data_IF_492796810227
#
_entry.id   IF_492796810227
#
_cell.length_a   1.000
_cell.length_b   1.000
_cell.length_c   1.000
_cell.angle_alpha   90.00
_cell.angle_beta   90.00
_cell.angle_gamma   90.00
#
_symmetry.space_group_name_H-M   'P 1'
#
loop_
_entity.id
_entity.type
_entity.pdbx_description
1 polymer ?
#
# COMPACT_ATOMS: atom_id res chain seq x y z
N UNK A 1 -13.03 -6.99 -6.62
CA UNK A 1 -11.45 -7.70 -7.20
C UNK A 1 -11.97 -8.61 -8.38
N UNK A 2 -12.70 -9.61 -8.25
CA UNK A 2 -13.27 -10.58 -9.49
C UNK A 2 -13.40 -9.71 -10.72
N UNK A 3 -14.58 -9.16 -10.60
CA UNK A 3 -15.04 -7.79 -11.28
C UNK A 3 -14.57 -6.98 -11.99
N UNK A 4 -13.63 -6.48 -11.27
CA UNK A 4 -12.54 -5.61 -12.10
C UNK A 4 -11.24 -6.79 -12.78
N UNK A 5 -10.72 -7.55 -12.05
CA UNK A 5 -9.51 -8.59 -12.94
C UNK A 5 -10.20 -8.74 -14.42
N UNK A 6 -11.45 -9.11 -14.36
CA UNK A 6 -11.96 -9.53 -15.86
C UNK A 6 -12.41 -8.04 -16.91
N UNK A 7 -12.46 -6.61 -16.01
CA UNK A 7 -12.32 -5.57 -17.04
C UNK A 7 -11.02 -5.28 -17.20
N UNK A 8 -9.93 -6.17 -16.62
CA UNK A 8 -8.87 -5.82 -16.68
C UNK A 8 -7.90 -6.47 -17.91
N UNK A 9 -8.44 -7.25 -18.30
CA UNK A 9 -8.13 -8.61 -19.01
C UNK A 9 -8.13 -8.01 -20.59
N UNK A 10 -9.05 -7.29 -21.20
CA UNK A 10 -9.27 -6.96 -22.33
C UNK A 10 -8.01 -5.44 -22.56
N UNK A 11 -7.93 -5.06 -21.62
CA UNK A 11 -6.55 -3.66 -21.71
C UNK A 11 -5.20 -4.48 -21.77
N UNK A 12 -5.33 -5.51 -21.68
CA UNK A 12 -3.46 -6.10 -21.59
C UNK A 12 -3.47 -6.30 -23.22
N UNK A 13 -2.38 -5.57 -23.63
CA UNK A 13 -2.14 -6.29 -25.16
C UNK A 13 -0.95 -6.23 -25.55
N UNK A 14 -0.84 -7.26 -26.17
CA UNK A 14 0.79 -7.70 -26.99
C UNK A 14 1.22 -5.86 -27.35
N UNK A 15 2.61 -5.87 -27.25
CA UNK A 15 3.25 -4.34 -28.15
C UNK A 15 2.78 -4.36 -29.50
N UNK A 16 2.50 -5.06 -30.24
CA UNK A 16 2.19 -5.37 -31.65
C UNK A 16 0.67 -4.83 -31.79
N UNK A 17 -0.08 -4.99 -30.93
CA UNK A 17 -1.20 -4.31 -30.84
C UNK A 17 -1.65 -3.03 -30.36
N UNK A 18 -0.56 -2.41 -29.62
CA UNK A 18 -0.25 -1.80 -28.32
C UNK A 18 -0.76 -0.23 -29.45
N UNK A 19 -1.74 1.47 -29.24
CA UNK A 19 -2.03 1.66 -29.39
C UNK A 19 -1.05 2.86 -28.41
N UNK A 20 -0.46 4.54 -28.11
CA UNK A 20 0.16 5.29 -27.46
C UNK A 20 -1.16 5.17 -26.09
N UNK A 21 -2.26 5.04 -26.60
CA UNK A 21 -2.97 5.44 -25.10
C UNK A 21 -3.11 3.99 -24.60
N UNK A 22 -2.39 2.63 -24.88
CA UNK A 22 -2.46 1.73 -23.97
C UNK A 22 -1.67 1.48 -22.99
N UNK A 23 -1.65 0.92 -22.32
CA UNK A 23 -0.70 0.62 -20.65
C UNK A 23 0.02 -0.61 -21.37
N UNK A 24 1.71 0.47 -20.80
CA UNK A 24 2.51 -0.60 -20.60
C UNK A 24 2.57 -1.74 -19.61
N UNK A 25 3.47 -3.30 -20.20
CA UNK A 25 3.34 -3.70 -18.91
C UNK A 25 3.64 -3.57 -17.30
N UNK A 26 4.63 -2.67 -17.45
CA UNK A 26 4.90 -1.86 -16.01
C UNK A 26 3.50 -0.63 -15.44
N UNK A 27 2.55 -0.01 -16.41
CA UNK A 27 1.58 0.51 -16.10
C UNK A 27 0.55 -0.08 -15.79
N UNK A 28 0.90 -0.91 -16.20
CA UNK A 28 -0.27 -2.30 -15.67
C UNK A 28 0.05 -2.91 -14.54
N UNK A 29 0.97 -3.27 -14.33
CA UNK A 29 1.48 -3.70 -13.21
C UNK A 29 1.31 -2.76 -11.97
N UNK A 30 1.53 -1.73 -12.25
CA UNK A 30 1.53 -0.37 -11.23
C UNK A 30 -0.19 -0.31 -10.86
N UNK A 31 -1.48 -0.47 -11.99
CA UNK A 31 -2.81 -0.66 -11.52
C UNK A 31 -3.14 -1.92 -11.11
N UNK A 32 -2.56 -2.93 -11.04
CA UNK A 32 -2.78 -4.11 -10.71
C UNK A 32 -2.18 -4.08 -8.97
N UNK A 33 -1.00 -3.56 -8.87
CA UNK A 33 -1.04 -2.72 -6.87
C UNK A 33 -2.07 -2.24 -6.65
N UNK A 34 -2.64 -1.37 -7.58
CA UNK A 34 -3.57 0.16 -7.03
C UNK A 34 -4.80 -0.75 -6.86
N UNK A 35 -5.27 -1.81 -7.41
CA UNK A 35 -6.67 -2.38 -7.22
C UNK A 35 -5.96 -3.44 -6.10
N UNK A 36 -5.16 -4.12 -5.86
CA UNK A 36 -4.89 -5.04 -4.69
C UNK A 36 -4.79 -4.04 -3.29
N UNK A 37 -4.31 -2.95 -3.66
CA UNK A 37 -4.32 -1.81 -2.33
C UNK A 37 -5.33 -1.69 -2.31
N UNK A 38 -6.66 -1.33 -2.67
CA UNK A 38 -7.81 -1.12 -2.54
C UNK A 38 -8.93 -1.86 -2.05
N UNK A 39 -8.94 -3.11 -2.57
CA UNK A 39 -10.07 -3.91 -2.66
C UNK A 39 -10.43 -4.29 -1.00
N UNK A 40 -9.12 -4.52 0.00
CA UNK A 40 -9.28 -4.73 0.81
C UNK A 40 -9.54 -6.82 1.26
N UNK A 41 -10.24 -7.12 2.38
CA UNK A 41 -10.50 -8.33 2.48
C UNK A 41 -11.24 -9.05 1.81
N UNK A 42 -11.19 -9.94 0.46
CA UNK A 42 -11.76 -10.77 0.02
C UNK A 42 -11.86 -12.05 0.04
N UNK A 43 -13.27 -12.82 -0.10
CA UNK A 43 -13.26 -14.50 -0.21
C UNK A 43 -12.56 -14.77 -1.62
N UNK A 44 -11.30 -15.76 -0.64
CA UNK A 44 -10.73 -16.09 -1.99
C UNK A 44 -11.68 -17.68 -2.91
N UNK A 45 -12.01 -17.39 -3.71
CA UNK A 45 -12.72 -18.08 -4.56
C UNK A 45 -12.26 -18.93 -5.98
N UNK A 46 -12.73 -20.05 -6.30
CA UNK A 46 -12.30 -20.51 -7.64
C UNK A 46 -12.71 -19.53 -8.73
N UNK A 47 -14.14 -18.77 -9.11
CA UNK A 47 -14.02 -17.58 -9.52
C UNK A 47 -12.71 -16.36 -9.96
N UNK A 48 -12.67 -16.57 -8.49
CA UNK A 48 -11.20 -15.27 -8.58
C UNK A 48 -10.14 -15.76 -9.20
N UNK A 49 -9.76 -16.87 -8.65
CA UNK A 49 -8.69 -17.71 -9.11
C UNK A 49 -8.34 -17.92 -10.37
N UNK A 50 -9.54 -18.20 -11.04
CA UNK A 50 -9.46 -17.87 -12.50
C UNK A 50 -9.40 -17.10 -13.11
N UNK A 51 -9.95 -15.82 -12.57
CA UNK A 51 -9.81 -14.45 -13.21
C UNK A 51 -8.44 -14.04 -13.06
N UNK A 52 -7.57 -14.08 -12.22
CA UNK A 52 -6.40 -13.95 -11.77
C UNK A 52 -5.48 -15.01 -12.64
N UNK A 53 -5.91 -16.47 -13.02
CA UNK A 53 -4.65 -17.11 -13.46
C UNK A 53 -4.80 -16.12 -15.25
N UNK A 54 -5.99 -16.44 -15.78
CA UNK A 54 -6.58 -15.43 -17.10
C UNK A 54 -5.65 -14.06 -16.84
N UNK A 55 -5.91 -13.07 -16.23
CA UNK A 55 -5.06 -11.58 -16.14
C UNK A 55 -3.07 -12.09 -15.76
N UNK A 56 -3.09 -12.61 -15.35
CA UNK A 56 -1.80 -13.30 -15.30
C UNK A 56 -0.94 -13.95 -16.60
N UNK A 57 -1.75 -14.76 -17.08
CA UNK A 57 -1.36 -15.44 -18.25
C UNK A 57 -1.14 -14.36 -19.21
N UNK A 58 -1.88 -13.39 -19.11
CA UNK A 58 -1.84 -12.00 -20.21
C UNK A 58 -1.10 -11.76 -20.32
N UNK A 59 -0.61 -10.95 -18.88
CA UNK A 59 0.53 -10.65 -18.55
C UNK A 59 1.68 -11.15 -18.21
N UNK A 60 2.34 -12.56 -18.56
CA UNK A 60 3.18 -13.10 -18.93
C UNK A 60 3.17 -12.49 -20.30
N UNK A 61 2.29 -13.20 -21.29
CA UNK A 61 2.22 -12.80 -22.93
C UNK A 61 3.01 -11.51 -22.71
N UNK A 62 2.61 -10.33 -22.32
CA UNK A 62 2.69 -9.28 -22.71
C UNK A 62 3.84 -8.84 -22.49
N UNK A 63 4.53 -9.30 -21.18
CA UNK A 63 6.25 -9.13 -21.11
C UNK A 63 6.40 -10.16 -22.31
N UNK A 64 6.89 -11.17 -22.42
CA UNK A 64 7.47 -11.92 -23.55
C UNK A 64 7.39 -11.32 -25.20
N UNK A 65 6.61 -10.76 -25.48
CA UNK A 65 6.18 -9.82 -26.74
C UNK A 65 7.17 -8.73 -26.54
N UNK A 66 7.39 -8.04 -25.15
CA UNK A 66 7.82 -6.63 -25.13
C UNK A 66 8.84 -6.89 -26.00
N UNK A 67 9.60 -5.79 -26.87
CA UNK A 67 10.62 -5.63 -27.19
C UNK A 67 11.95 -5.60 -26.83
N UNK A 68 11.25 -4.71 -25.68
CA UNK A 68 12.63 -3.73 -24.41
C UNK A 68 11.32 -3.50 -23.40
N UNK A 69 11.49 -4.35 -22.22
CA UNK A 69 11.45 -3.86 -20.66
C UNK A 69 12.25 -2.56 -20.18
N UNK A 70 10.63 -2.39 -19.74
CA UNK A 70 11.45 -0.82 -19.33
C UNK A 70 13.14 -1.47 -17.78
N UNK A 71 13.65 -0.77 -17.59
CA UNK A 71 15.05 -1.13 -16.03
C UNK A 71 14.46 -1.60 -15.30
N UNK A 72 13.26 -0.91 -14.78
CA UNK A 72 12.62 -1.78 -13.63
C UNK A 72 12.16 -2.91 -13.52
N UNK A 73 11.12 -3.54 -14.71
CA UNK A 73 10.29 -4.49 -15.11
C UNK A 73 11.45 -5.87 -15.35
N UNK A 74 13.03 -4.70 -15.84
CA UNK A 74 14.07 -6.13 -16.65
C UNK A 74 14.33 -6.55 -14.46
N UNK A 75 14.72 -5.57 -13.23
CA UNK A 75 15.38 -5.71 -12.12
C UNK A 75 14.21 -6.83 -11.97
N UNK A 76 12.73 -6.19 -11.70
CA UNK A 76 12.12 -7.36 -10.76
C UNK A 76 11.66 -9.01 -11.70
N UNK A 77 12.19 -9.11 -13.02
CA UNK A 77 12.04 -10.14 -13.60
C UNK A 77 13.64 -11.05 -13.57
N UNK A 78 14.32 -10.08 -12.72
CA UNK A 78 15.95 -11.15 -12.99
C UNK A 78 16.38 -10.91 -14.35
N UNK A 79 16.52 -9.91 -14.94
CA UNK A 79 17.28 -9.84 -16.39
C UNK A 79 18.42 -8.37 -15.97
N UNK A 80 19.40 -9.20 -15.44
CA UNK A 80 20.52 -8.04 -15.22
C UNK A 80 21.24 -7.33 -16.09
N UNK A 81 21.27 -8.10 -17.94
CA UNK A 81 22.04 -8.31 -18.72
C UNK A 81 21.00 -7.62 -20.01
N UNK A 82 21.30 -6.61 -20.29
CA UNK A 82 20.86 -5.80 -21.53
C UNK A 82 20.64 -6.92 -23.09
N UNK A 83 21.03 -7.75 -23.18
CA UNK A 83 21.26 -8.58 -24.03
C UNK A 83 20.65 -10.52 -23.78
N UNK A 84 19.71 -10.54 -22.24
CA UNK A 84 19.08 -11.61 -22.42
C UNK A 84 18.15 -11.25 -22.77
N UNK A 85 17.05 -12.01 -23.68
CA UNK A 85 15.33 -11.52 -24.21
C UNK A 85 14.53 -12.70 -22.90
N UNK A 86 14.14 -12.06 -22.49
CA UNK A 86 13.48 -12.76 -21.63
C UNK A 86 12.17 -13.87 -21.89
N UNK A 87 12.78 -15.21 -21.46
CA UNK A 87 11.93 -16.26 -21.44
C UNK A 87 11.19 -16.53 -21.34
N UNK A 88 9.80 -17.20 -21.31
CA UNK A 88 8.66 -17.75 -20.69
C UNK A 88 8.74 -18.19 -19.57
N UNK A 89 10.14 -18.96 -19.56
CA UNK A 89 9.53 -19.34 -17.71
C UNK A 89 9.93 -18.26 -16.73
N UNK A 90 10.87 -17.29 -17.13
CA UNK A 90 11.43 -16.03 -16.36
C UNK A 90 10.49 -15.50 -15.91
N UNK A 91 10.05 -15.29 -17.18
CA UNK A 91 8.42 -14.22 -17.48
C UNK A 91 7.54 -14.89 -16.09
N UNK A 92 7.25 -16.09 -16.22
CA UNK A 92 6.43 -17.13 -15.20
C UNK A 92 6.93 -17.18 -13.88
N UNK A 93 7.95 -17.50 -13.64
CA UNK A 93 8.43 -17.62 -12.48
C UNK A 93 8.26 -15.86 -11.45
N UNK A 94 8.66 -14.73 -12.33
CA UNK A 94 8.42 -13.46 -12.07
C UNK A 94 7.02 -13.29 -11.81
N UNK A 95 6.22 -13.61 -12.45
CA UNK A 95 4.99 -13.19 -12.53
C UNK A 95 4.05 -14.15 -10.94
N UNK A 96 4.20 -15.45 -10.63
CA UNK A 96 4.13 -16.10 -9.59
C UNK A 96 4.32 -15.38 -8.33
N UNK A 97 5.92 -15.13 -8.39
CA UNK A 97 6.08 -14.17 -6.68
C UNK A 97 5.61 -12.61 -7.48
N UNK A 98 5.26 -12.34 -8.12
CA UNK A 98 4.46 -10.91 -8.46
C UNK A 98 2.63 -10.86 -7.39
N UNK A 99 2.34 -12.34 -7.98
CA UNK A 99 1.05 -12.13 -7.95
C UNK A 99 0.47 -12.84 -6.42
N UNK A 100 1.46 -13.60 -5.94
CA UNK A 100 1.41 -13.85 -4.08
C UNK A 100 2.05 -12.79 -3.71
N UNK A 101 2.95 -11.48 -3.95
CA UNK A 101 2.80 -9.99 -3.24
C UNK A 101 2.01 -9.49 -3.20
N UNK A 102 1.41 -9.34 -4.41
CA UNK A 102 0.14 -8.83 -4.48
C UNK A 102 -1.23 -9.02 -3.87
N UNK A 103 -1.21 -10.51 -3.50
CA UNK A 103 -2.10 -11.25 -2.53
C UNK A 103 -2.16 -10.81 -0.86
N UNK A 104 -0.46 -10.58 -0.69
CA UNK A 104 0.08 -10.02 0.72
C UNK A 104 -0.35 -8.77 1.05
N UNK A 105 -0.36 -7.85 -0.32
CA UNK A 105 -0.96 -6.34 0.05
C UNK A 105 -2.25 -6.39 -0.38
N UNK A 106 -2.78 -7.00 -0.75
CA UNK A 106 -4.57 -7.38 -0.32
C UNK A 106 -4.79 -7.87 1.11
N UNK A 107 -4.41 -9.16 2.10
CA UNK A 107 -4.13 -8.96 2.63
C UNK A 107 -3.26 -8.09 4.50
N UNK A 108 -3.04 -6.89 3.44
CA UNK A 108 -1.98 -5.87 4.80
C UNK A 108 -2.76 -5.88 5.74
N UNK A 109 -3.83 -5.45 5.72
CA UNK A 109 -4.71 -4.86 6.37
C UNK A 109 -5.83 -5.68 7.43
N UNK A 110 -5.94 -6.75 7.32
CA UNK A 110 -6.49 -7.94 8.03
C UNK A 110 -6.57 -7.98 9.30
N UNK A 111 -5.47 -7.55 9.49
CA UNK A 111 -5.38 -7.51 11.14
C UNK A 111 -5.17 -6.59 11.82
N UNK A 112 -6.04 -5.28 11.11
CA UNK A 112 -6.63 -4.32 11.65
C UNK A 112 -7.71 -4.07 11.89
N UNK A 113 -8.64 -4.01 12.99
CA UNK A 113 -9.91 -3.57 12.92
C UNK A 113 -10.83 -2.47 12.68
N UNK A 114 -10.40 -1.38 13.06
CA UNK A 114 -11.02 -0.24 12.53
C UNK A 114 -10.45 -0.19 10.88
N UNK A 115 -9.14 0.16 10.71
CA UNK A 115 -8.60 0.32 9.70
C UNK A 115 -8.37 0.07 8.70
N UNK A 116 -9.01 -1.39 8.60
CA UNK A 116 -9.02 -2.36 7.58
C UNK A 116 -9.09 -1.85 6.15
N UNK A 117 -10.26 -1.23 6.11
CA UNK A 117 -10.40 -1.01 4.74
C UNK A 117 -10.41 1.01 3.81
N UNK A 118 -9.58 0.76 3.10
CA UNK A 118 -9.42 2.40 2.59
C UNK A 118 -10.53 2.81 1.11
N UNK A 119 -11.60 1.87 1.03
CA UNK A 119 -12.37 1.88 0.23
C UNK A 119 -13.86 1.96 0.94
N UNK A 120 -13.92 3.46 0.67
CA UNK A 120 -15.65 3.85 1.18
C UNK A 120 -16.90 3.13 -0.14
N UNK A 121 -17.50 2.45 0.10
CA UNK A 121 -18.52 2.16 -1.13
C UNK A 121 -19.53 3.00 -1.42
N UNK A 122 -19.51 2.96 -3.05
CA UNK A 122 -20.75 3.67 -3.21
C UNK A 122 -22.04 3.25 -2.83
N UNK A 123 -22.99 4.58 -2.65
CA UNK A 123 -24.45 4.26 -2.49
C UNK A 123 -25.20 4.89 -3.81
N UNK A 124 -26.64 4.87 -4.38
CA UNK A 124 -27.49 4.76 -5.18
C UNK A 124 -27.46 6.57 -5.25
N UNK A 125 -26.89 7.77 -4.34
CA UNK A 125 -26.72 8.98 -3.89
C UNK A 125 -25.11 9.60 -3.84
N UNK A 126 -24.24 8.43 -3.80
CA UNK A 126 -22.74 8.46 -3.27
C UNK A 126 -22.08 7.76 -4.05
N UNK A 127 -21.10 8.09 -5.37
CA UNK A 127 -19.91 7.39 -6.00
C UNK A 127 -19.35 6.55 -4.50
N UNK A 128 -18.48 5.48 -4.77
CA UNK A 128 -17.78 4.79 -3.92
C UNK A 128 -16.09 5.99 -4.28
N UNK A 129 -15.80 5.78 -2.96
CA UNK A 129 -14.32 7.00 -2.48
C UNK A 129 -13.63 5.86 -1.98
N UNK A 130 -11.85 6.77 -1.84
CA UNK A 130 -10.71 6.07 -1.52
C UNK A 130 -10.85 7.26 -0.39
N UNK A 131 -10.26 6.49 1.10
CA UNK A 131 -10.34 7.19 1.75
C UNK A 131 -8.95 6.44 2.51
N UNK A 132 -7.64 7.13 2.34
CA UNK A 132 -6.56 6.17 2.87
C UNK A 132 -5.99 6.21 3.97
N UNK A 133 -5.44 5.47 4.67
CA UNK A 133 -4.87 5.07 5.88
C UNK A 133 -4.66 6.51 6.78
N UNK A 134 -3.75 7.20 5.92
CA UNK A 134 -3.59 8.41 7.13
C UNK A 134 -4.30 9.18 7.19
N UNK A 135 -5.34 9.23 6.53
CA UNK A 135 -6.82 10.40 6.86
C UNK A 135 -7.44 9.99 7.82
N UNK A 136 -7.18 8.57 8.09
CA UNK A 136 -8.19 7.57 8.95
C UNK A 136 -7.89 7.61 10.05
N UNK A 137 -5.95 7.67 10.24
CA UNK A 137 -5.22 7.76 11.22
C UNK A 137 -5.06 9.37 12.07
N UNK A 138 -5.14 10.69 11.05
CA UNK A 138 -5.64 11.43 11.98
C UNK A 138 -6.45 12.24 12.29
N UNK A 139 -7.73 11.87 11.53
CA UNK A 139 -9.08 11.55 12.13
C UNK A 139 -9.65 11.29 13.18
N UNK A 140 -8.78 10.35 13.54
CA UNK A 140 -8.73 9.40 14.72
C UNK A 140 -8.06 9.99 15.87
N UNK A 141 -6.43 10.24 15.82
CA UNK A 141 -6.48 11.42 16.69
C UNK A 141 -7.13 12.71 16.75
N UNK A 142 -7.95 13.70 15.94
CA UNK A 142 -8.08 14.76 16.19
C UNK A 142 -10.09 14.58 16.46
N UNK A 143 -10.41 13.43 16.48
CA UNK A 143 -11.76 13.00 16.88
C UNK A 143 -11.93 13.52 18.03
N UNK A 144 -13.12 14.98 18.40
CA UNK A 144 -13.48 15.07 19.39
C UNK A 144 -13.88 14.87 20.43
N UNK A 145 -14.41 13.12 19.95
CA UNK A 145 -15.09 12.34 20.91
C UNK A 145 -14.03 11.74 21.78
N UNK A 146 -12.68 11.42 21.63
CA UNK A 146 -11.72 11.04 22.30
C UNK A 146 -11.92 9.26 22.49
N UNK A 147 -12.45 8.78 21.14
CA UNK A 147 -12.59 7.24 21.61
C UNK A 147 -11.51 6.39 22.25
N UNK A 148 -11.06 5.42 23.09
CA UNK A 148 -10.04 4.70 23.44
C UNK A 148 -9.62 4.34 21.56
N UNK A 149 -8.35 4.80 21.38
CA UNK A 149 -8.26 4.05 20.18
C UNK A 149 -7.97 2.61 19.37
N UNK A 150 -8.50 2.05 18.90
CA UNK A 150 -8.23 0.54 18.92
C UNK A 150 -6.81 -0.09 17.80
N UNK A 151 -6.77 0.42 17.15
CA UNK A 151 -5.52 0.11 15.60
C UNK A 151 -4.41 1.18 16.48
N UNK A 152 -4.36 1.97 17.48
CA UNK A 152 -3.08 2.78 17.80
C UNK A 152 -2.71 2.56 18.85
N UNK A 153 -1.69 1.65 19.31
CA UNK A 153 -1.12 1.48 20.70
C UNK A 153 -0.14 2.64 21.32
N UNK A 154 -0.40 2.58 22.55
CA UNK A 154 0.38 3.74 23.19
C UNK A 154 1.96 2.57 23.49
N UNK A 155 3.23 3.08 23.07
CA UNK A 155 4.00 2.38 23.37
C UNK A 155 4.29 2.79 24.49
N UNK A 156 4.96 2.50 25.86
CA UNK A 156 5.78 3.38 26.34
C UNK A 156 7.72 2.45 26.81
N UNK A 157 8.15 3.22 26.35
CA UNK A 157 10.06 2.80 25.79
C UNK A 157 10.22 3.21 27.81
N UNK A 158 10.41 2.45 28.28
CA UNK A 158 11.37 2.95 29.62
C UNK A 158 11.47 1.74 30.67
N UNK A 159 12.48 1.33 30.97
CA UNK A 159 12.40 0.87 32.63
C UNK A 159 11.62 1.25 34.29
N UNK A 160 10.36 2.35 33.49
CA UNK A 160 9.65 2.69 34.39
C UNK A 160 8.21 1.79 34.14
N UNK A 161 8.27 0.93 33.28
CA UNK A 161 7.04 0.25 32.69
C UNK A 161 6.51 -0.83 33.78
N UNK A 162 8.03 -1.45 34.22
CA UNK A 162 7.98 -2.72 35.39
C UNK A 162 7.64 -1.58 36.92
N UNK A 163 8.01 -0.17 37.01
CA UNK A 163 7.71 0.35 38.54
C UNK A 163 6.31 0.78 38.28
N UNK A 164 5.61 1.55 36.72
CA UNK A 164 4.38 1.69 37.01
C UNK A 164 3.24 0.00 36.98
N UNK A 165 4.05 -0.98 36.37
CA UNK A 165 2.65 -1.81 36.98
C UNK A 165 2.71 -2.32 38.20
N UNK A 166 3.36 -2.45 39.51
CA UNK A 166 3.32 -2.56 40.94
C UNK A 166 2.62 -1.26 41.36
N UNK A 167 2.18 0.08 41.00
CA UNK A 167 2.06 1.01 41.54
C UNK A 167 0.24 1.29 40.76
N UNK A 168 0.36 0.44 39.50
CA UNK A 168 -1.17 1.54 38.84
C UNK A 168 -1.88 0.38 39.08
N UNK A 169 -2.14 -0.92 39.88
CA UNK A 169 -3.27 -1.46 40.21
C UNK A 169 -4.37 -0.75 40.94
N UNK A 170 -4.12 0.55 41.45
CA UNK A 170 -4.81 1.28 42.19
C UNK A 170 -5.18 2.86 41.40
N UNK A 171 -4.94 3.38 40.26
CA UNK A 171 -5.01 4.24 39.62
C UNK A 171 -5.31 4.43 38.29
N UNK A 172 -6.12 4.49 37.67
CA UNK A 172 -7.08 5.22 36.33
C UNK A 172 -6.19 6.20 35.37
N UNK A 173 -5.26 5.95 35.21
CA UNK A 173 -3.87 7.09 34.99
C UNK A 173 -4.23 6.94 33.29
N UNK A 174 -4.82 7.87 32.83
CA UNK A 174 -5.28 7.77 31.47
C UNK A 174 -4.24 8.01 30.77
N UNK A 175 -3.97 7.00 29.42
CA UNK A 175 -2.72 6.79 28.71
C UNK A 175 -2.86 8.15 27.91
N UNK A 176 -1.44 8.79 27.61
CA UNK A 176 -1.23 10.12 27.11
C UNK A 176 -2.02 10.36 25.73
N UNK A 177 -3.23 10.94 25.07
CA UNK A 177 -3.19 10.99 24.16
C UNK A 177 -2.05 11.98 22.95
N UNK A 178 -2.16 11.37 21.71
CA UNK A 178 -1.37 12.16 20.72
C UNK A 178 -2.16 13.68 20.67
N UNK A 179 -3.21 13.67 20.87
CA UNK A 179 -4.16 15.51 20.78
C UNK A 179 -3.88 15.70 22.05
N UNK A 180 -3.03 15.36 23.18
CA UNK A 180 -2.64 16.49 24.42
C UNK A 180 -1.60 17.43 24.31
N UNK A 181 -0.70 17.03 23.05
CA UNK A 181 0.64 18.15 22.76
C UNK A 181 0.33 18.68 21.70
N UNK A 182 1.07 19.88 21.84
CA UNK A 182 1.12 21.10 20.90
C UNK A 182 1.89 20.77 19.57
N UNK A 183 2.47 19.43 19.89
CA UNK A 183 3.27 19.18 18.58
C UNK A 183 2.99 17.62 18.27
N UNK A 184 2.67 17.13 16.63
CA UNK A 184 2.55 16.34 16.39
C UNK A 184 3.43 15.33 15.69
N UNK A 185 4.08 14.30 15.70
CA UNK A 185 5.39 13.93 14.98
C UNK A 185 4.84 12.54 14.18
N UNK A 186 4.73 12.51 13.00
CA UNK A 186 4.42 11.44 12.12
C UNK A 186 5.35 10.76 11.36
N UNK A 187 5.95 9.43 11.81
CA UNK A 187 7.02 9.12 11.17
C UNK A 187 6.79 7.94 9.76
N UNK A 188 6.69 8.13 8.96
CA UNK A 188 6.21 6.80 7.95
C UNK A 188 7.34 6.02 7.56
N UNK A 189 7.45 4.79 8.18
CA UNK A 189 7.91 3.73 7.58
C UNK A 189 7.51 2.78 5.49
N UNK A 190 8.61 3.37 4.95
CA UNK A 190 8.25 2.56 3.65
C UNK A 190 7.57 4.34 2.52
N UNK A 191 7.69 5.12 3.23
CA UNK A 191 7.10 6.32 2.36
C UNK A 191 6.10 7.08 2.86
N UNK A 192 6.13 7.91 2.31
CA UNK A 192 4.76 8.91 1.95
C UNK A 192 4.74 10.01 0.30
N UNK A 193 3.45 10.32 0.22
CA UNK A 193 3.75 10.54 -1.01
C UNK A 193 2.76 12.33 -0.74
N UNK A 194 3.31 13.12 -1.52
CA UNK A 194 2.91 14.74 -1.48
C UNK A 194 1.55 14.62 -1.32
N UNK A 195 0.84 13.99 -1.60
CA UNK A 195 -0.77 14.10 -1.59
C UNK A 195 -0.88 14.09 -0.14
N UNK A 196 -0.22 12.97 0.73
CA UNK A 196 -0.86 12.73 1.83
C UNK A 196 0.33 13.60 2.83
N UNK A 197 1.28 14.13 2.35
CA UNK A 197 1.34 15.19 3.34
C UNK A 197 0.43 16.56 3.59
N UNK A 198 0.10 17.02 2.03
CA UNK A 198 -0.80 18.03 1.87
C UNK A 198 -2.09 17.66 2.73
N UNK A 199 -2.77 16.19 2.11
CA UNK A 199 -3.85 16.01 3.35
C UNK A 199 -3.69 15.97 4.82
N UNK A 200 -2.71 15.19 5.21
CA UNK A 200 -2.99 15.98 6.36
C UNK A 200 -2.60 17.08 7.33
N UNK A 201 -1.51 17.86 6.15
CA UNK A 201 -1.94 19.43 6.52
C UNK A 201 -3.24 20.06 7.20
N UNK A 202 -3.51 19.70 5.99
CA UNK A 202 -5.13 20.23 5.28
C UNK A 202 -6.78 19.95 6.56
N UNK A 203 -5.85 18.63 6.86
CA UNK A 203 -7.07 18.04 7.94
C UNK A 203 -6.48 18.28 9.77
N UNK A 204 -5.07 18.46 9.98
CA UNK A 204 -4.67 19.23 11.16
C UNK A 204 -5.22 20.28 11.10
N UNK A 205 -5.08 21.24 10.42
CA UNK A 205 -5.43 22.84 10.41
C UNK A 205 -7.02 22.93 10.36
N UNK A 206 -7.72 22.25 10.22
CA UNK A 206 -9.66 22.56 10.23
C UNK A 206 -9.62 21.61 11.52
N UNK A 207 -8.98 20.69 11.82
CA UNK A 207 -9.49 19.98 13.15
C UNK A 207 -8.87 20.44 14.45
N UNK A 208 -7.72 21.30 14.39
CA UNK A 208 -6.84 21.63 15.51
C UNK A 208 -5.53 23.15 14.89
N UNK A 209 -6.44 24.09 14.97
CA UNK A 209 -5.13 25.44 14.62
C UNK A 209 -4.59 25.69 15.89
N UNK A 210 -3.62 25.41 15.45
CA UNK A 210 -2.22 26.05 15.87
C UNK A 210 -1.41 24.85 16.30
N UNK A 211 -1.51 23.85 16.23
CA UNK A 211 -0.66 22.42 16.34
C UNK A 211 0.56 21.97 15.52
N UNK A 212 1.88 22.07 15.38
CA UNK A 212 2.74 21.89 14.58
C UNK A 212 2.76 20.42 13.98
N UNK A 213 2.69 20.06 13.32
CA UNK A 213 2.88 18.71 12.54
C UNK A 213 4.19 18.54 11.77
N UNK A 214 5.07 17.30 12.61
CA UNK A 214 6.09 17.29 11.51
C UNK A 214 6.40 15.91 11.10
N UNK A 215 6.76 16.13 9.71
CA UNK A 215 6.18 14.35 9.18
C UNK A 215 7.47 14.21 8.22
N UNK A 216 8.17 13.18 9.00
CA UNK A 216 9.49 12.03 8.61
C UNK A 216 8.59 11.00 7.90
N UNK A 217 9.76 10.67 6.83
CA UNK A 217 9.62 9.29 6.05
C UNK A 217 10.84 8.23 5.83
N UNK A 218 11.03 7.40 5.19
CA UNK A 218 12.03 6.31 4.75
C UNK A 218 12.61 7.23 3.18
N UNK A 219 11.29 7.47 2.74
CA UNK A 219 11.42 7.85 0.94
C UNK A 219 10.20 8.71 0.77
N UNK A 220 10.35 9.69 0.14
CA UNK A 220 9.14 10.32 -1.09
C UNK A 220 8.39 9.68 -1.96
N UNK A 221 7.49 9.20 -1.48
CA UNK A 221 7.10 8.22 -2.77
C UNK A 221 6.37 9.05 -4.09
N UNK A 222 7.02 8.48 -5.34
CA UNK A 222 6.65 8.65 -6.51
C UNK A 222 5.60 6.85 -6.98
N UNK A 223 4.44 6.70 -7.47
CA UNK A 223 4.01 5.42 -8.18
C UNK A 223 5.30 5.08 -8.67
N UNK A 224 6.16 4.75 -9.03
CA UNK A 224 7.23 3.98 -10.04
C UNK A 224 8.09 3.28 -8.46
N UNK A 225 7.88 4.37 -7.69
CA UNK A 225 8.57 3.77 -6.44
C UNK A 225 8.26 2.63 -5.89
N UNK A 226 6.64 2.59 -5.94
CA UNK A 226 6.10 1.62 -4.98
C UNK A 226 6.83 -0.09 -6.09
N UNK A 227 6.63 -0.08 -6.77
CA UNK A 227 6.92 -1.15 -7.95
C UNK A 227 8.27 -1.62 -7.52
N UNK A 228 9.39 -0.73 -7.37
CA UNK A 228 10.43 -1.04 -6.56
C UNK A 228 10.70 -1.64 -5.47
N UNK A 229 9.85 -0.83 -4.20
CA UNK A 229 9.27 -1.52 -3.15
C UNK A 229 9.10 -2.72 -3.01
N UNK A 230 7.91 -2.83 -3.95
CA UNK A 230 7.24 -4.21 -3.70
C UNK A 230 7.68 -5.38 -3.99
N UNK A 231 8.89 -4.96 -5.42
CA UNK A 231 9.04 -6.17 -6.37
C UNK A 231 10.39 -6.63 -6.53
N UNK A 232 11.11 -5.35 -6.17
CA UNK A 232 12.64 -5.06 -6.44
C UNK A 232 13.84 -4.73 -5.37
N UNK A 233 13.20 -4.43 -3.95
CA UNK A 233 13.81 -4.26 -2.80
C UNK A 233 14.25 -5.51 -2.21
N UNK A 234 15.03 -6.27 -1.42
CA UNK A 234 15.02 -7.14 -0.16
C UNK A 234 14.56 -6.98 0.92
N UNK A 235 13.35 -7.49 1.21
CA UNK A 235 12.93 -6.96 2.38
C UNK A 235 13.68 -7.59 3.75
N UNK A 236 14.69 -8.59 3.38
CA UNK A 236 15.11 -9.33 4.95
C UNK A 236 16.52 -8.13 4.94
N UNK A 237 17.16 -7.72 4.14
CA UNK A 237 18.17 -6.23 4.14
C UNK A 237 17.57 -5.32 3.95
N UNK A 238 17.76 -4.88 5.39
CA UNK A 238 17.39 -3.43 4.89
C UNK A 238 18.34 -2.67 4.12
N UNK A 239 18.85 -1.74 3.28
CA UNK A 239 19.88 -1.01 2.79
C UNK A 239 20.10 -0.23 3.78
N UNK A 240 20.43 -0.85 4.55
CA UNK A 240 21.47 0.40 6.09
C UNK A 240 22.83 0.94 5.27
N UNK A 241 22.44 1.95 4.92
CA UNK A 241 24.09 2.39 3.79
C UNK A 241 24.88 2.94 4.49
N UNK A 242 25.60 1.95 5.03
CA UNK A 242 27.13 2.05 5.63
C UNK A 242 28.00 1.97 5.14
#
# INVERSE_FOLDING_TARGET
LFNALKQLLPIIKPSGNRTVDDYTPQEFLLLLVYIYSIVGEVKIGKELNEAESQVKEAFIQAICDEPELSPLLQKIIGCESYSTKVTFEKATAAANEIFKSLRDVLCARTHMKQFNSVHIPGSHSQQATYKPLMKQVVEEIYNPDRPDPIDIEYMSSGLTDLLKTGFSMFMKVSRPHPNDHPILVIFMVGGITVSEVRMIKDLVAAHKPGVEVIILSTILLTPHNILELLFATDRLKPDIGI
#
